data_IF_506068719501
#
_entry.id   IF_506068719501
#
_cell.length_a   1.000
_cell.length_b   1.000
_cell.length_c   1.000
_cell.angle_alpha   90.00
_cell.angle_beta   90.00
_cell.angle_gamma   90.00
#
_symmetry.space_group_name_H-M   'P 1'
#
loop_
_entity.id
_entity.type
_entity.pdbx_description
1 polymer ?
#
# COMPACT_ATOMS: atom_id res chain seq x y z
N UNK A 1 28.23 21.11 3.60
CA UNK A 1 28.25 20.03 3.71
C UNK A 1 27.30 19.56 2.86
N UNK A 2 26.95 18.54 2.40
CA UNK A 2 25.77 17.80 1.37
C UNK A 2 25.39 17.29 2.49
N UNK A 3 23.92 17.75 2.35
CA UNK A 3 22.67 17.33 3.10
C UNK A 3 21.93 16.04 2.27
N UNK A 4 22.54 15.01 2.97
CA UNK A 4 21.95 13.59 3.04
C UNK A 4 20.48 13.46 2.35
N UNK A 5 20.09 13.84 0.70
CA UNK A 5 18.97 13.39 0.98
C UNK A 5 18.30 11.99 1.40
N UNK A 6 16.90 12.57 1.77
CA UNK A 6 15.89 10.77 2.18
C UNK A 6 15.07 10.35 1.39
N UNK A 7 15.43 9.12 0.92
CA UNK A 7 15.01 8.32 -0.37
C UNK A 7 13.28 7.61 0.55
N UNK A 8 12.81 8.56 -0.37
CA UNK A 8 11.41 8.44 -0.02
C UNK A 8 10.39 7.77 -1.34
N UNK A 9 10.13 6.66 -0.99
CA UNK A 9 9.11 5.27 -1.92
C UNK A 9 7.69 6.54 -1.97
N UNK A 10 7.28 6.41 -3.05
CA UNK A 10 5.76 7.06 -3.56
C UNK A 10 5.21 5.99 -4.61
N UNK A 11 4.33 5.85 -4.40
CA UNK A 11 3.23 5.01 -5.63
C UNK A 11 2.77 5.73 -6.05
N UNK A 12 2.28 6.10 -7.55
CA UNK A 12 1.61 6.48 -8.63
C UNK A 12 0.23 6.03 -8.93
N UNK A 13 -0.66 5.32 -8.34
CA UNK A 13 -1.84 5.13 -8.14
C UNK A 13 -2.87 6.17 -8.33
N UNK A 14 -3.92 6.56 -8.75
CA UNK A 14 -5.08 7.41 -8.87
C UNK A 14 -5.19 8.29 -7.56
N UNK A 15 -5.14 7.29 -6.39
CA UNK A 15 -5.85 7.73 -5.62
C UNK A 15 -4.62 8.40 -4.76
N UNK A 16 -3.61 8.34 -4.89
CA UNK A 16 -2.38 9.27 -4.43
C UNK A 16 -2.32 10.82 -5.03
N UNK A 17 -2.19 10.64 -6.62
CA UNK A 17 -1.99 11.53 -7.73
C UNK A 17 -1.94 13.31 -6.47
N UNK A 18 -3.48 13.65 -5.98
CA UNK A 18 -3.56 14.75 -5.47
C UNK A 18 -2.01 15.23 -4.45
N UNK A 19 -1.77 14.49 -3.64
CA UNK A 19 -0.51 14.17 -3.37
C UNK A 19 0.70 13.78 -3.76
N UNK A 20 0.93 13.15 -4.81
CA UNK A 20 2.02 13.08 -5.79
C UNK A 20 2.42 14.83 -6.68
N UNK A 21 1.25 15.63 -7.15
CA UNK A 21 1.26 16.14 -7.45
C UNK A 21 2.02 17.34 -7.05
N UNK A 22 1.43 17.81 -6.00
CA UNK A 22 2.30 18.63 -4.60
C UNK A 22 4.02 18.22 -4.55
N UNK A 23 4.01 16.66 -3.96
CA UNK A 23 5.38 16.25 -3.80
C UNK A 23 6.49 16.22 -4.69
N UNK A 24 6.15 15.96 -5.69
CA UNK A 24 7.48 15.97 -6.68
C UNK A 24 7.97 16.80 -7.19
N UNK A 25 7.04 18.02 -7.49
CA UNK A 25 7.78 19.18 -7.86
C UNK A 25 8.85 19.89 -6.90
N UNK A 26 8.69 19.86 -5.72
CA UNK A 26 9.40 20.36 -4.14
C UNK A 26 10.03 19.33 -3.67
N UNK A 27 10.17 18.36 -3.59
CA UNK A 27 10.99 16.97 -3.17
C UNK A 27 12.19 17.10 -3.36
N UNK A 28 12.82 17.54 -4.11
CA UNK A 28 14.33 17.37 -4.66
C UNK A 28 14.80 18.53 -3.86
N UNK A 29 13.83 19.79 -3.83
CA UNK A 29 14.24 21.42 -2.81
C UNK A 29 14.20 20.62 -1.12
N UNK A 30 13.50 19.79 -1.19
CA UNK A 30 12.84 19.67 0.48
C UNK A 30 14.07 18.22 0.97
N UNK A 31 15.19 17.81 0.02
CA UNK A 31 15.76 16.99 0.66
C UNK A 31 15.59 15.28 0.45
N UNK A 32 14.37 15.12 -0.51
CA UNK A 32 14.15 13.67 -0.90
C UNK A 32 14.94 13.83 -2.29
N UNK A 33 15.09 12.24 -1.76
CA UNK A 33 15.22 11.26 -3.38
C UNK A 33 14.41 10.55 -3.88
N UNK A 34 13.22 10.69 -4.73
CA UNK A 34 11.86 9.98 -5.11
C UNK A 34 11.89 9.07 -5.51
N UNK A 35 11.39 7.96 -5.16
CA UNK A 35 10.95 6.62 -5.80
C UNK A 35 10.16 5.93 -5.57
N UNK A 36 9.71 6.01 -7.38
CA UNK A 36 8.16 5.37 -8.05
C UNK A 36 8.28 4.42 -7.98
N UNK A 37 7.46 3.22 -7.18
CA UNK A 37 7.02 2.25 -7.25
C UNK A 37 5.54 1.55 -7.06
N UNK A 38 5.43 0.63 -7.39
CA UNK A 38 4.37 -0.08 -6.23
C UNK A 38 4.03 -0.32 -4.98
N UNK A 39 3.16 0.02 -4.38
CA UNK A 39 3.17 -0.10 -3.24
C UNK A 39 3.70 -1.41 -2.15
N UNK A 40 3.78 -2.72 -3.02
CA UNK A 40 4.09 -3.77 -2.02
C UNK A 40 5.55 -3.87 -2.35
N UNK A 41 6.29 -3.26 -3.69
CA UNK A 41 7.52 -3.47 -3.91
C UNK A 41 8.23 -1.95 -2.82
N UNK A 42 7.67 -1.15 -2.84
CA UNK A 42 8.42 0.10 -1.69
C UNK A 42 7.97 -0.36 -0.23
N UNK A 43 7.12 -1.35 -0.18
CA UNK A 43 6.94 -2.28 1.78
C UNK A 43 8.68 -3.32 1.78
N UNK A 44 8.88 -3.49 0.25
CA UNK A 44 9.90 -4.46 0.49
C UNK A 44 11.28 -3.66 0.63
N UNK A 45 11.05 -2.71 -0.21
CA UNK A 45 12.31 -1.91 -0.44
C UNK A 45 12.66 -0.84 0.80
N UNK A 46 11.57 -0.76 1.70
CA UNK A 46 11.77 0.06 2.83
C UNK A 46 12.31 -1.28 3.79
N UNK A 47 12.06 -2.07 3.83
CA UNK A 47 11.76 -3.39 4.58
C UNK A 47 13.85 -3.41 4.64
N UNK A 48 13.94 -3.37 3.20
CA UNK A 48 15.69 -3.79 3.08
C UNK A 48 16.54 -2.96 3.66
N UNK A 49 15.89 -1.19 3.87
CA UNK A 49 16.68 -0.33 3.90
C UNK A 49 17.39 0.48 3.40
N UNK A 50 16.42 0.02 1.38
CA UNK A 50 16.53 1.01 0.57
C UNK A 50 15.45 1.83 0.45
N UNK A 51 15.18 2.64 1.27
CA UNK A 51 14.23 3.61 1.70
C UNK A 51 14.44 3.98 2.60
N UNK A 52 14.23 5.67 2.93
CA UNK A 52 14.28 6.15 4.70
C UNK A 52 12.55 6.27 4.72
N UNK A 53 11.70 6.31 4.03
CA UNK A 53 10.41 6.80 4.16
C UNK A 53 9.46 6.31 2.73
N UNK A 54 8.11 5.29 2.91
CA UNK A 54 7.38 5.03 1.74
C UNK A 54 6.16 5.02 2.71
N UNK A 55 5.45 5.11 1.01
CA UNK A 55 4.02 4.96 1.12
C UNK A 55 3.42 3.56 0.44
N UNK A 56 3.33 2.96 2.44
CA UNK A 56 3.57 0.93 2.26
C UNK A 56 1.61 0.61 2.09
N UNK A 57 1.38 -0.26 2.29
CA UNK A 57 0.33 -0.85 2.29
C UNK A 57 0.27 -0.82 3.86
N UNK A 58 -0.96 -0.30 4.32
CA UNK A 58 -1.74 -0.70 6.08
C UNK A 58 -0.63 -1.66 6.70
N UNK A 59 -0.77 -2.95 5.55
CA UNK A 59 -1.16 -4.53 6.80
C UNK A 59 0.53 -4.57 6.83
N UNK A 60 1.07 -3.94 6.17
CA UNK A 60 2.75 -3.82 6.40
C UNK A 60 3.23 -3.45 7.22
N UNK A 61 2.59 -2.10 7.56
CA UNK A 61 3.34 -1.68 9.03
C UNK A 61 2.49 -2.34 9.87
N UNK A 62 1.24 -2.80 10.17
CA UNK A 62 1.18 -4.21 11.12
C UNK A 62 2.34 -5.20 11.17
N UNK A 63 2.67 -5.35 10.31
CA UNK A 63 3.83 -6.98 10.23
C UNK A 63 4.59 -6.55 11.13
N UNK A 64 5.00 -5.08 10.59
CA UNK A 64 6.59 -4.79 10.83
C UNK A 64 6.35 -3.11 12.09
N UNK A 65 5.40 -3.21 13.16
CA UNK A 65 4.66 -1.92 13.89
C UNK A 65 5.84 -2.05 15.07
N UNK A 66 6.63 -2.95 15.47
CA UNK A 66 8.20 -2.57 15.89
C UNK A 66 9.47 -1.82 15.68
N UNK A 67 9.19 -2.01 13.88
CA UNK A 67 10.15 -1.33 13.22
C UNK A 67 9.68 -0.47 12.76
N UNK A 68 8.62 -0.10 12.92
CA UNK A 68 8.25 1.39 12.05
C UNK A 68 7.95 2.53 12.70
N UNK A 69 7.61 3.88 12.17
CA UNK A 69 6.81 5.32 12.62
C UNK A 69 5.91 5.45 11.80
N UNK A 70 4.72 5.87 12.13
CA UNK A 70 3.64 6.36 11.30
C UNK A 70 4.15 7.97 11.14
N UNK A 71 4.24 8.32 10.04
CA UNK A 71 3.63 9.82 9.72
C UNK A 71 2.60 10.58 9.97
N UNK A 72 1.96 11.46 11.10
CA UNK A 72 1.01 11.98 11.94
C UNK A 72 0.55 12.73 10.77
N UNK A 73 -0.81 12.46 10.63
CA UNK A 73 -1.63 13.44 9.69
C UNK A 73 -2.32 13.18 8.39
N UNK A 74 -1.31 12.07 7.77
CA UNK A 74 -1.37 11.47 6.47
C UNK A 74 -2.03 10.10 6.09
N UNK A 75 -2.62 9.73 5.64
CA UNK A 75 -2.81 8.46 4.90
C UNK A 75 -4.01 8.35 3.56
N UNK A 76 -4.05 7.39 3.01
CA UNK A 76 -4.86 6.75 2.32
C UNK A 76 -5.96 5.86 2.83
N UNK A 77 -7.41 6.59 3.38
CA UNK A 77 -8.14 5.80 3.51
C UNK A 77 -9.56 6.59 3.33
N UNK A 78 -10.84 5.70 3.29
CA UNK A 78 -11.97 6.01 2.87
C UNK A 78 -13.05 5.84 4.00
N UNK A 79 -13.98 6.80 4.41
CA UNK A 79 -15.17 6.31 5.06
C UNK A 79 -16.37 5.89 3.86
N UNK A 80 -16.71 4.61 4.11
CA UNK A 80 -17.39 3.44 2.94
C UNK A 80 -16.57 3.20 2.03
N UNK A 81 -17.48 3.20 0.69
CA UNK A 81 -16.16 2.70 -0.51
C UNK A 81 -15.33 3.26 -0.86
N UNK A 82 -14.51 2.71 -1.78
CA UNK A 82 -13.05 3.41 -2.19
C UNK A 82 -13.39 3.10 -3.80
N UNK A 83 -14.52 2.73 -4.56
CA UNK A 83 -14.61 2.40 -6.12
C UNK A 83 -13.48 1.64 -6.83
N UNK A 84 -11.96 1.10 -6.11
CA UNK A 84 -11.17 0.59 -6.61
C UNK A 84 -10.41 -0.44 -5.76
N UNK A 85 -11.01 -1.17 -4.93
CA UNK A 85 -11.12 -2.71 -4.71
C UNK A 85 -11.80 -3.17 -4.81
N UNK A 86 -11.99 -3.85 -5.58
CA UNK A 86 -13.53 -5.10 -5.55
C UNK A 86 -13.03 -6.54 -5.89
N UNK A 87 -13.63 -7.01 -5.27
CA UNK A 87 -14.28 -8.44 -5.74
C UNK A 87 -15.30 -8.94 -6.70
N UNK A 88 -14.35 -9.58 -7.57
CA UNK A 88 -15.10 -9.18 -8.87
C UNK A 88 -15.83 -10.99 -9.13
N UNK A 89 -16.87 -11.41 -8.98
CA UNK A 89 -17.26 -12.58 -9.46
C UNK A 89 -18.58 -13.29 -10.14
N UNK A 90 -17.92 -14.36 -10.95
CA UNK A 90 -19.10 -14.57 -11.64
C UNK A 90 -20.55 -15.41 -11.32
N UNK A 91 -20.25 -15.66 -10.12
CA UNK A 91 -21.19 -16.34 -9.04
C UNK A 91 -21.37 -15.97 -7.98
N UNK A 92 -22.47 -15.82 -7.05
CA UNK A 92 -22.99 -15.10 -5.79
C UNK A 92 -22.12 -16.11 -4.85
N UNK A 93 -21.62 -15.12 -3.61
CA UNK A 93 -20.36 -14.99 -3.63
C UNK A 93 -20.63 -16.87 -2.17
N UNK A 94 -21.44 -17.23 -2.02
CA UNK A 94 -21.49 -18.58 -1.55
C UNK A 94 -21.23 -19.50 -2.44
N UNK A 95 -21.51 -19.66 -3.87
CA UNK A 95 -20.55 -20.76 -4.43
C UNK A 95 -19.25 -20.23 -5.28
N UNK A 96 -18.14 -19.14 -4.45
CA UNK A 96 -17.07 -19.04 -4.54
C UNK A 96 -16.44 -20.38 -4.34
N UNK A 97 -15.67 -20.89 -5.15
CA UNK A 97 -14.64 -21.87 -4.36
C UNK A 97 -13.10 -21.69 -4.41
N UNK A 98 -13.01 -20.43 -5.41
CA UNK A 98 -10.88 -20.05 -5.17
C UNK A 98 -11.45 -18.86 -5.57
N UNK A 99 -10.18 -17.90 -5.35
CA UNK A 99 -10.34 -16.70 -5.71
C UNK A 99 -8.68 -16.28 -6.21
N UNK A 100 -8.51 -15.54 -7.08
CA UNK A 100 -7.22 -15.05 -7.62
C UNK A 100 -7.23 -13.97 -7.17
N UNK A 101 -5.87 -13.93 -6.77
CA UNK A 101 -5.42 -12.69 -5.74
C UNK A 101 -4.27 -11.96 -6.73
N UNK A 102 -4.33 -10.17 -7.06
CA UNK A 102 -2.86 -9.57 -6.94
C UNK A 102 -2.15 -9.72 -6.08
N UNK A 103 -1.24 -10.30 -6.46
CA UNK A 103 -0.02 -9.82 -5.95
C UNK A 103 0.64 -8.52 -5.38
N UNK A 104 0.31 -7.66 -6.23
CA UNK A 104 0.85 -5.87 -6.17
C UNK A 104 -0.10 -5.51 -4.66
N UNK A 105 -1.46 -6.30 -4.45
CA UNK A 105 -2.18 -5.36 -3.78
C UNK A 105 -1.73 -7.10 -2.06
N UNK A 106 -1.26 -6.31 -1.35
CA UNK A 106 -1.38 -6.54 -0.14
C UNK A 106 -2.16 -6.30 1.33
N UNK A 107 -2.38 -5.16 1.34
CA UNK A 107 -3.59 -4.66 2.70
C UNK A 107 -4.97 -5.55 2.13
N UNK A 108 -5.53 -5.20 0.44
CA UNK A 108 -6.48 -5.94 0.18
C UNK A 108 -6.94 -7.57 0.75
N UNK A 109 -6.05 -8.33 -0.14
CA UNK A 109 -5.92 -9.57 0.39
C UNK A 109 -5.90 -9.75 1.77
N UNK A 110 -5.41 -8.83 2.45
CA UNK A 110 -5.63 -9.11 3.97
C UNK A 110 -6.82 -8.96 4.39
N UNK A 111 -7.60 -8.15 4.36
CA UNK A 111 -8.83 -7.18 4.13
C UNK A 111 -10.33 -8.58 3.28
N UNK A 112 -9.67 -8.64 2.68
CA UNK A 112 -10.69 -9.88 2.07
C UNK A 112 -10.81 -11.22 2.86
N UNK A 113 -9.46 -11.84 3.21
CA UNK A 113 -9.21 -12.88 4.06
C UNK A 113 -10.68 -12.64 5.75
N UNK A 114 -10.15 -11.56 6.17
CA UNK A 114 -10.75 -10.99 7.30
C UNK A 114 -12.29 -10.60 6.73
N UNK A 115 -13.17 -10.60 5.87
CA UNK A 115 -13.97 -10.53 5.83
C UNK A 115 -14.92 -11.38 5.11
N UNK A 116 -14.17 -12.55 4.21
CA UNK A 116 -14.70 -14.10 4.04
C UNK A 116 -14.30 -15.17 4.82
N UNK A 117 -14.58 -14.93 6.10
CA UNK A 117 -14.34 -15.88 7.21
C UNK A 117 -14.73 -17.51 6.74
N UNK A 118 -14.48 -18.11 6.59
CA UNK A 118 -14.04 -19.74 7.14
C UNK A 118 -14.85 -20.62 6.36
N UNK A 119 -15.10 -20.91 5.39
CA UNK A 119 -15.51 -21.55 4.57
C UNK A 119 -13.89 -22.39 3.97
N UNK A 120 -13.75 -23.07 5.06
CA UNK A 120 -12.84 -24.25 4.40
C UNK A 120 -12.70 -24.51 3.63
N UNK A 121 -13.45 -24.46 2.33
CA UNK A 121 -13.44 -25.09 0.90
C UNK A 121 -12.88 -24.45 0.58
N UNK A 122 -13.05 -22.82 0.32
CA UNK A 122 -12.58 -21.77 -0.34
C UNK A 122 -10.90 -21.72 -0.49
N UNK A 123 -9.98 -21.57 -1.79
CA UNK A 123 -9.01 -21.57 -2.17
C UNK A 123 -8.55 -20.36 -2.41
N UNK A 124 -7.50 -19.72 -2.12
CA UNK A 124 -6.64 -18.10 -2.29
C UNK A 124 -5.46 -18.88 -3.07
#
# INVERSE_FOLDING_TARGET
>A
MSQNSLRFGIHDFLNAQPLIKQVLPRGEKEGFSIVVDVPSALADRLKDGQLDLAMIPAVEYLREAANYRLVPGVCIASRGDVGTVLLLSKVAPEKIRSIALDHRSRTSVALLKILFPLDKSVQF
#
